data_IF_476100533657
#
_entry.id   IF_476100533657
#
_cell.length_a   1.000
_cell.length_b   1.000
_cell.length_c   1.000
_cell.angle_alpha   90.00
_cell.angle_beta   90.00
_cell.angle_gamma   90.00
#
_symmetry.space_group_name_H-M   'P 1'
#
loop_
_entity.id
_entity.type
_entity.pdbx_description
1 polymer ?
#
# COMPACT_ATOMS: atom_id res chain seq x y z
N UNK A 1 -11.32 -15.55 19.32
CA UNK A 1 -11.38 -14.35 18.64
C UNK A 1 -11.70 -14.37 16.73
N UNK A 2 -10.58 -14.76 16.26
CA UNK A 2 -10.29 -14.96 15.09
C UNK A 2 -11.56 -16.30 14.45
N UNK A 3 -11.39 -17.26 14.97
CA UNK A 3 -12.25 -18.20 14.24
C UNK A 3 -13.88 -17.27 14.30
N UNK A 4 -14.08 -16.79 15.20
CA UNK A 4 -15.42 -15.80 15.48
C UNK A 4 -15.73 -15.15 14.23
N UNK A 5 -14.34 -14.32 14.08
CA UNK A 5 -14.66 -13.07 13.03
C UNK A 5 -14.52 -13.68 11.69
N UNK A 6 -14.22 -14.88 11.27
CA UNK A 6 -13.99 -15.76 10.17
C UNK A 6 -15.62 -16.42 9.91
N UNK A 7 -16.18 -16.56 10.74
CA UNK A 7 -17.38 -17.38 10.91
C UNK A 7 -18.41 -16.51 10.71
N UNK A 8 -18.45 -14.91 10.75
CA UNK A 8 -19.23 -13.76 10.81
C UNK A 8 -18.85 -13.54 9.28
N UNK A 9 -17.61 -13.82 8.97
CA UNK A 9 -17.57 -13.19 7.57
C UNK A 9 -18.24 -13.82 6.70
N UNK A 10 -18.03 -15.60 6.96
CA UNK A 10 -18.79 -16.58 5.94
C UNK A 10 -20.14 -16.39 6.00
N UNK A 11 -20.76 -16.22 7.02
CA UNK A 11 -22.27 -15.70 6.94
C UNK A 11 -22.51 -14.18 6.20
N UNK A 12 -21.65 -13.79 6.46
CA UNK A 12 -22.15 -12.13 5.48
C UNK A 12 -22.03 -12.73 4.35
N UNK A 13 -21.16 -13.11 4.05
CA UNK A 13 -20.92 -13.58 2.33
C UNK A 13 -22.13 -14.65 1.79
N UNK A 14 -22.78 -14.99 2.64
CA UNK A 14 -24.01 -15.94 1.86
C UNK A 14 -24.74 -15.14 1.51
N UNK A 15 -25.00 -13.70 1.86
CA UNK A 15 -25.43 -12.83 0.93
C UNK A 15 -25.48 -12.48 -0.90
N UNK A 16 -24.60 -12.66 -0.70
CA UNK A 16 -24.12 -13.03 -2.44
C UNK A 16 -24.92 -14.08 -3.01
N UNK A 17 -25.37 -15.09 -2.25
CA UNK A 17 -26.07 -15.79 -3.36
C UNK A 17 -27.57 -14.98 -3.52
N UNK A 18 -27.95 -13.84 -3.16
CA UNK A 18 -29.01 -13.58 -3.49
C UNK A 18 -28.66 -12.24 -4.47
N UNK A 19 -27.69 -11.98 -4.96
CA UNK A 19 -27.04 -10.86 -5.60
C UNK A 19 -27.46 -11.56 -7.39
N UNK A 20 -27.97 -10.93 -7.89
CA UNK A 20 -28.31 -10.46 -9.75
C UNK A 20 -26.82 -10.94 -10.32
N UNK A 21 -25.90 -10.19 -9.84
CA UNK A 21 -24.59 -10.10 -9.97
C UNK A 21 -23.41 -9.68 -9.17
N UNK A 22 -22.22 -10.41 -9.22
CA UNK A 22 -20.94 -10.23 -8.19
C UNK A 22 -20.20 -9.35 -9.45
N UNK A 23 -19.45 -8.19 -9.39
CA UNK A 23 -18.46 -7.61 -10.06
C UNK A 23 -17.38 -7.45 -8.80
N UNK A 24 -16.25 -8.37 -9.26
CA UNK A 24 -14.88 -8.61 -8.93
C UNK A 24 -14.19 -7.58 -9.90
N UNK A 25 -13.44 -6.87 -8.87
CA UNK A 25 -12.36 -5.70 -9.60
C UNK A 25 -11.34 -6.59 -9.35
N UNK A 26 -10.36 -7.47 -8.81
CA UNK A 26 -9.27 -8.31 -8.71
C UNK A 26 -9.54 -9.78 -9.88
N UNK A 27 -8.49 -10.22 -9.83
CA UNK A 27 -8.20 -11.36 -10.38
C UNK A 27 -8.62 -12.51 -9.40
N UNK A 28 -7.91 -12.17 -8.24
CA UNK A 28 -7.82 -13.10 -7.14
C UNK A 28 -9.59 -13.32 -6.47
N UNK A 29 -10.19 -12.11 -6.70
CA UNK A 29 -11.91 -11.82 -6.20
C UNK A 29 -12.56 -12.57 -7.14
N UNK A 30 -11.87 -12.35 -8.29
CA UNK A 30 -12.82 -13.39 -9.70
C UNK A 30 -12.70 -14.61 -9.74
N UNK A 31 -11.63 -15.14 -9.22
CA UNK A 31 -11.48 -16.93 -9.59
C UNK A 31 -12.08 -17.23 -7.53
N UNK A 32 -11.73 -16.44 -6.70
CA UNK A 32 -12.25 -16.71 -5.95
C UNK A 32 -14.13 -17.05 -5.43
N UNK A 33 -14.89 -16.17 -6.11
CA UNK A 33 -16.14 -15.66 -6.11
C UNK A 33 -16.64 -16.59 -7.66
N UNK A 34 -15.97 -16.96 -8.79
CA UNK A 34 -16.50 -17.62 -9.59
C UNK A 34 -16.38 -19.37 -9.16
N UNK A 35 -15.99 -19.97 -8.24
CA UNK A 35 -15.63 -20.79 -7.42
C UNK A 35 -16.75 -21.21 -6.97
N UNK A 36 -17.49 -20.28 -6.23
CA UNK A 36 -18.60 -20.56 -4.73
C UNK A 36 -19.86 -19.72 -5.69
N UNK A 37 -19.86 -18.74 -6.36
CA UNK A 37 -21.27 -18.28 -6.94
C UNK A 37 -21.17 -18.07 -8.91
N UNK A 38 -22.97 -18.35 -8.88
CA UNK A 38 -23.17 -18.26 -10.55
C UNK A 38 -22.90 -16.37 -10.35
N UNK A 39 -22.69 -15.95 -11.83
CA UNK A 39 -23.02 -14.78 -12.52
C UNK A 39 -22.20 -13.73 -12.00
N UNK A 40 -20.77 -14.23 -11.81
CA UNK A 40 -19.56 -13.47 -11.36
C UNK A 40 -18.90 -12.86 -12.23
N UNK A 41 -18.55 -11.76 -12.51
CA UNK A 41 -18.01 -10.77 -14.16
C UNK A 41 -16.76 -10.24 -13.15
N UNK A 42 -15.84 -10.65 -13.94
CA UNK A 42 -14.49 -9.52 -13.92
C UNK A 42 -14.64 -8.12 -14.30
N UNK A 43 -14.71 -7.24 -13.63
CA UNK A 43 -14.90 -5.62 -14.06
C UNK A 43 -13.07 -4.66 -14.06
N UNK A 44 -12.78 -3.68 -14.76
CA UNK A 44 -11.83 -2.93 -14.44
C UNK A 44 -12.86 -2.04 -13.41
N UNK A 45 -11.60 -1.64 -12.57
CA UNK A 45 -11.59 -0.75 -11.37
C UNK A 45 -10.77 0.49 -11.99
N UNK A 46 -11.77 1.94 -11.85
CA UNK A 46 -11.29 3.09 -12.68
C UNK A 46 -11.38 3.79 -11.18
N UNK A 47 -9.46 4.74 -11.02
CA UNK A 47 -9.56 5.73 -10.47
C UNK A 47 -9.76 6.56 -11.31
N UNK A 48 -10.68 7.81 -10.87
CA UNK A 48 -10.45 9.20 -11.30
C UNK A 48 -9.15 9.99 -11.29
N UNK A 49 -8.13 10.14 -12.06
CA UNK A 49 -6.44 10.33 -12.10
C UNK A 49 -6.94 11.54 -12.70
N UNK A 50 -6.99 12.92 -12.28
CA UNK A 50 -6.22 14.06 -13.17
C UNK A 50 -4.86 13.77 -13.91
N UNK A 51 -4.56 14.18 -14.84
CA UNK A 51 -3.71 14.25 -15.63
C UNK A 51 -2.26 14.88 -14.72
N UNK A 52 -1.49 14.26 -14.43
CA UNK A 52 -0.56 15.41 -13.66
C UNK A 52 0.84 14.99 -14.58
N UNK A 53 1.48 15.94 -14.56
CA UNK A 53 3.32 15.78 -15.04
C UNK A 53 4.18 15.07 -13.79
N UNK A 54 4.81 14.38 -14.07
CA UNK A 54 5.92 13.15 -13.24
C UNK A 54 6.86 14.41 -12.92
N UNK A 55 7.04 14.53 -11.73
CA UNK A 55 8.05 15.24 -11.78
C UNK A 55 9.55 15.06 -11.70
N UNK A 56 10.09 15.94 -12.93
CA UNK A 56 11.68 15.52 -13.03
C UNK A 56 12.26 15.97 -12.03
N UNK A 57 13.81 14.96 -12.11
CA UNK A 57 14.95 15.19 -11.03
C UNK A 57 15.03 14.49 -10.01
N UNK A 58 15.85 14.78 -8.89
CA UNK A 58 15.88 13.99 -7.67
C UNK A 58 14.92 15.05 -6.51
N UNK A 59 14.89 13.87 -5.32
CA UNK A 59 14.54 14.71 -4.25
C UNK A 59 15.19 13.83 -3.02
N UNK A 60 14.92 14.31 -1.96
CA UNK A 60 16.26 14.05 -1.06
C UNK A 60 15.16 12.60 0.36
N UNK A 61 14.09 12.51 -0.25
CA UNK A 61 13.57 11.47 0.87
C UNK A 61 13.01 10.21 0.25
N UNK A 62 12.97 9.25 0.65
CA UNK A 62 11.86 8.28 0.45
C UNK A 62 10.30 8.42 1.53
N UNK A 63 9.31 7.97 1.08
CA UNK A 63 8.05 8.44 1.13
C UNK A 63 7.44 6.52 1.51
N UNK A 64 7.20 6.31 2.31
CA UNK A 64 5.61 5.28 3.11
C UNK A 64 4.76 6.04 3.47
N UNK A 65 3.72 5.42 2.96
CA UNK A 65 2.48 6.01 3.14
C UNK A 65 1.72 4.79 3.74
N UNK A 66 0.35 4.84 4.22
CA UNK A 66 -0.54 4.10 4.74
C UNK A 66 -1.56 4.47 5.92
N UNK A 67 -2.68 3.74 6.11
CA UNK A 67 -3.51 4.18 7.50
C UNK A 67 -2.53 2.98 8.76
N UNK A 68 -2.08 3.92 9.75
CA UNK A 68 -1.51 3.33 10.68
C UNK A 68 -1.99 2.90 11.57
N UNK A 69 -3.19 3.09 11.71
CA UNK A 69 -4.44 2.10 13.06
C UNK A 69 -4.23 0.36 12.10
N UNK A 70 -4.15 0.37 10.97
CA UNK A 70 -4.13 -1.32 10.65
C UNK A 70 -2.97 -1.52 10.57
N UNK A 71 -3.10 -2.86 11.01
CA UNK A 71 -1.46 -3.97 11.93
C UNK A 71 -0.81 -3.67 10.86
N UNK A 72 -1.12 -4.61 9.86
CA UNK A 72 -0.07 -4.69 8.29
C UNK A 72 0.67 -3.16 8.03
N UNK A 73 -0.38 -2.04 7.95
CA UNK A 73 0.44 -0.74 7.92
C UNK A 73 1.61 -0.53 8.73
N UNK A 74 1.43 -0.92 9.73
CA UNK A 74 2.22 0.11 10.59
C UNK A 74 3.12 -1.43 10.91
N UNK A 75 3.33 -2.77 11.03
CA UNK A 75 3.96 -3.53 10.87
C UNK A 75 4.80 -2.95 9.85
N UNK A 76 4.54 -2.80 8.25
CA UNK A 76 5.39 -2.13 7.35
C UNK A 76 6.28 -0.94 7.78
N UNK A 77 5.71 -0.13 8.45
CA UNK A 77 6.25 1.02 8.89
C UNK A 77 7.96 0.57 10.34
N UNK A 78 7.23 -0.28 10.75
CA UNK A 78 8.05 -0.60 11.76
C UNK A 78 9.44 -1.10 11.19
N UNK A 79 9.44 -2.19 10.19
CA UNK A 79 10.31 -2.89 9.35
C UNK A 79 11.33 -1.42 8.32
N UNK A 80 10.39 -0.66 7.91
CA UNK A 80 11.22 0.38 6.89
C UNK A 80 11.93 1.13 8.22
N UNK A 81 11.45 1.54 9.31
CA UNK A 81 12.07 2.51 10.10
C UNK A 81 13.34 1.48 10.98
N UNK A 82 13.34 0.03 10.90
CA UNK A 82 14.82 -0.62 11.56
C UNK A 82 15.77 -0.71 10.17
N UNK A 83 15.14 -0.51 9.12
CA UNK A 83 15.79 -0.56 8.11
C UNK A 83 16.34 0.73 7.37
N UNK A 84 15.91 1.81 7.72
CA UNK A 84 16.26 3.35 7.58
C UNK A 84 17.02 3.64 8.38
N UNK A 85 16.81 3.75 9.58
CA UNK A 85 17.90 3.89 10.94
C UNK A 85 19.29 4.02 10.55
N UNK A 86 19.43 2.59 9.90
CA UNK A 86 21.05 2.64 9.73
C UNK A 86 21.12 3.06 8.06
N UNK A 87 21.31 3.43 7.48
CA UNK A 87 20.91 4.52 6.42
C UNK A 87 21.14 6.03 6.61
N UNK A 88 21.62 7.03 6.23
CA UNK A 88 22.01 8.15 5.67
C UNK A 88 20.72 8.67 4.59
N UNK A 89 19.72 8.27 4.57
CA UNK A 89 18.70 8.86 3.45
C UNK A 89 17.40 8.78 4.21
N UNK A 90 16.55 10.37 4.13
CA UNK A 90 15.78 10.33 5.06
C UNK A 90 14.06 9.88 4.54
N UNK A 91 13.67 9.39 5.48
CA UNK A 91 12.55 8.61 5.92
C UNK A 91 11.37 9.26 6.26
N UNK A 92 10.37 9.80 5.22
CA UNK A 92 9.08 10.16 5.56
C UNK A 92 8.26 8.76 5.43
N UNK A 93 7.32 8.74 6.98
CA UNK A 93 6.36 7.72 6.68
C UNK A 93 4.75 8.59 7.08
N UNK A 94 3.81 8.43 6.31
CA UNK A 94 3.03 9.54 6.30
C UNK A 94 1.69 8.59 6.43
N UNK A 95 0.90 9.15 7.76
CA UNK A 95 -0.19 7.63 8.06
C UNK A 95 -1.21 8.68 9.02
N UNK A 96 -2.54 7.99 9.17
CA UNK A 96 -3.92 7.98 9.24
C UNK A 96 -3.14 7.77 11.23
N UNK A 97 -3.22 8.08 12.22
CA UNK A 97 -3.73 7.35 13.61
C UNK A 97 -2.78 6.37 13.80
N UNK A 98 -1.19 7.02 14.13
CA UNK A 98 0.11 6.19 14.38
C UNK A 98 -0.69 5.76 16.01
N UNK A 99 0.06 4.39 16.23
CA UNK A 99 -0.06 3.65 16.94
C UNK A 99 1.46 4.37 18.22
N UNK A 100 1.14 4.66 19.55
CA UNK A 100 1.71 5.53 20.36
C UNK A 100 3.71 4.97 20.18
N UNK A 101 3.49 3.19 19.69
CA UNK A 101 4.87 2.62 19.83
C UNK A 101 5.73 3.17 18.49
N UNK A 102 4.87 3.58 17.68
CA UNK A 102 5.65 3.91 16.13
C UNK A 102 5.75 5.71 17.13
N UNK A 103 4.85 6.19 17.20
CA UNK A 103 5.54 7.42 17.61
C UNK A 103 6.66 7.54 18.19
N UNK A 104 6.50 6.90 19.35
CA UNK A 104 8.35 6.29 20.29
C UNK A 104 9.25 6.40 19.57
N UNK A 105 9.11 4.85 18.54
CA UNK A 105 9.90 4.67 17.64
C UNK A 105 10.82 5.20 16.95
N UNK A 106 10.34 6.25 16.70
CA UNK A 106 10.72 7.48 15.72
C UNK A 106 11.61 8.18 16.54
N UNK A 107 11.04 9.19 17.58
CA UNK A 107 11.53 9.97 18.20
C UNK A 107 12.78 10.36 18.77
N UNK A 108 13.88 9.46 18.63
CA UNK A 108 15.94 9.55 18.70
C UNK A 108 15.87 8.86 17.05
N UNK A 109 15.28 9.09 15.76
CA UNK A 109 16.20 8.89 14.91
C UNK A 109 15.81 10.30 13.72
N UNK A 110 16.96 10.64 13.68
CA UNK A 110 16.95 12.32 13.40
C UNK A 110 16.78 12.02 11.61
N UNK A 111 16.51 10.81 10.52
CA UNK A 111 16.59 11.02 9.77
C UNK A 111 15.24 10.40 9.33
N UNK A 112 14.59 10.26 10.18
CA UNK A 112 12.77 9.82 10.25
C UNK A 112 11.61 10.51 10.60
N UNK A 113 11.05 10.68 10.05
CA UNK A 113 10.01 11.75 10.11
C UNK A 113 8.69 11.18 10.12
N UNK A 114 7.61 11.28 10.93
CA UNK A 114 6.52 11.01 10.67
C UNK A 114 5.55 11.80 10.94
N UNK A 115 4.64 11.90 10.04
CA UNK A 115 3.56 13.31 9.16
C UNK A 115 2.57 12.46 9.26
N UNK A 116 1.88 12.49 10.70
CA UNK A 116 0.48 12.31 11.48
C UNK A 116 -1.15 13.04 10.82
N UNK A 117 -1.64 11.75 10.01
CA UNK A 117 -2.75 12.29 9.59
C UNK A 117 -3.07 13.26 8.34
N UNK A 118 -1.99 13.64 7.27
CA UNK A 118 -2.01 14.15 6.50
C UNK A 118 -3.54 14.68 5.75
N UNK A 119 -4.15 15.70 5.19
CA UNK A 119 -4.65 15.68 4.79
C UNK A 119 -4.62 15.01 3.01
N UNK A 120 -5.45 14.84 1.83
CA UNK A 120 -5.53 14.22 0.76
C UNK A 120 -4.38 15.26 0.15
N UNK A 121 -4.41 16.41 0.03
CA UNK A 121 -3.49 17.53 -0.59
C UNK A 121 -1.70 17.30 -0.47
N UNK A 122 -1.91 17.13 1.30
CA UNK A 122 -0.56 17.15 1.34
C UNK A 122 0.19 15.95 1.51
N UNK A 123 -1.05 14.45 1.55
CA UNK A 123 -0.51 13.02 1.21
C UNK A 123 -0.14 13.29 -0.26
N UNK A 124 -1.08 13.85 -0.88
CA UNK A 124 -0.68 13.67 -2.33
C UNK A 124 0.43 14.64 -2.74
N UNK A 125 1.16 16.13 -2.82
CA UNK A 125 2.62 16.26 -2.41
C UNK A 125 3.40 15.73 -1.98
N UNK A 126 3.75 14.81 -1.05
CA UNK A 126 4.19 14.21 -0.36
C UNK A 126 4.74 12.82 -1.50
N UNK A 127 3.84 12.31 -2.22
CA UNK A 127 4.05 11.29 -2.95
C UNK A 127 4.77 12.02 -4.57
N UNK A 128 4.13 12.75 -4.90
CA UNK A 128 4.87 13.58 -6.24
C UNK A 128 5.93 14.19 -5.68
N UNK A 129 6.28 14.57 -4.54
CA UNK A 129 7.73 15.15 -4.05
C UNK A 129 9.28 13.99 -3.72
N UNK A 130 8.62 13.14 -3.65
CA UNK A 130 9.42 12.13 -2.76
C UNK A 130 10.43 11.44 -4.55
N UNK A 131 11.41 11.22 -3.67
CA UNK A 131 12.28 10.16 -4.71
C UNK A 131 11.62 9.11 -5.37
N UNK A 132 11.30 8.16 -4.13
CA UNK A 132 11.48 6.88 -4.18
C UNK A 132 10.02 6.72 -3.13
N UNK A 133 9.00 5.93 -3.70
CA UNK A 133 7.74 5.65 -2.75
C UNK A 133 8.00 4.40 -2.67
N UNK A 134 7.95 4.08 -1.26
CA UNK A 134 8.33 2.29 -1.07
C UNK A 134 7.15 1.84 -0.31
N UNK A 135 6.40 1.11 -0.73
CA UNK A 135 5.80 -0.04 -0.03
C UNK A 135 5.74 -1.70 -0.10
N UNK A 136 5.37 -1.46 0.67
CA UNK A 136 5.32 -3.13 1.49
C UNK A 136 4.38 -3.80 1.78
N UNK A 137 4.39 -5.08 1.69
CA UNK A 137 2.83 -5.63 2.30
C UNK A 137 2.73 -7.15 2.51
N UNK A 138 2.54 -7.76 3.17
CA UNK A 138 2.39 -9.24 3.70
C UNK A 138 1.44 -9.97 2.98
N UNK A 139 0.08 -9.00 2.22
CA UNK A 139 -1.09 -9.25 1.94
C UNK A 139 -0.97 -9.26 0.55
N UNK A 140 -1.08 -10.67 -0.14
CA UNK A 140 -0.90 -10.88 -1.88
C UNK A 140 -2.83 -10.01 -2.29
N UNK A 141 -3.54 -9.92 -1.51
CA UNK A 141 -5.38 -9.59 -1.88
C UNK A 141 -5.77 -8.62 -1.82
N UNK A 142 -6.84 -8.27 -2.70
CA UNK A 142 -7.41 -7.27 -3.31
C UNK A 142 -6.88 -6.10 -4.68
N UNK A 143 -7.27 -5.23 -4.78
CA UNK A 143 -6.52 -4.09 -5.64
C UNK A 143 -6.24 -2.95 -4.74
N UNK A 144 -4.42 -2.84 -4.68
CA UNK A 144 -3.78 -1.62 -4.65
C UNK A 144 -3.81 -0.67 -4.97
N UNK A 145 -4.60 -0.11 -4.30
CA UNK A 145 -4.98 1.45 -5.15
C UNK A 145 -3.62 2.23 -4.41
N UNK A 146 -2.90 1.96 -3.26
CA UNK A 146 -2.06 2.52 -2.92
C UNK A 146 -0.77 2.37 -4.09
N UNK A 147 -0.86 1.15 -4.88
CA UNK A 147 0.35 1.42 -5.60
C UNK A 147 -0.08 1.72 -7.24
N UNK A 148 -0.90 1.90 -7.08
CA UNK A 148 -1.80 2.77 -8.67
C UNK A 148 -1.61 4.46 -8.59
N UNK A 149 -1.73 4.44 -7.48
CA UNK A 149 -1.46 6.14 -6.50
C UNK A 149 -0.38 6.49 -6.88
N UNK A 150 0.74 5.89 -6.33
CA UNK A 150 2.29 6.04 -6.55
C UNK A 150 2.30 5.79 -7.82
N UNK A 151 2.26 5.30 -8.64
CA UNK A 151 2.03 4.86 -10.08
C UNK A 151 2.16 6.00 -11.09
N UNK A 152 0.91 6.44 -10.83
CA UNK A 152 0.23 7.68 -11.60
C UNK A 152 1.40 9.07 -11.37
N UNK A 153 1.25 9.38 -9.84
CA UNK A 153 1.74 10.27 -9.54
C UNK A 153 2.76 10.95 -9.13
N UNK A 154 3.86 9.32 -8.84
CA UNK A 154 5.03 9.46 -8.36
C UNK A 154 6.46 9.35 -8.75
N UNK A 155 7.47 9.41 -8.58
CA UNK A 155 8.69 9.42 -9.47
C UNK A 155 8.96 8.10 -9.34
N UNK A 156 9.82 7.38 -8.41
CA UNK A 156 10.40 5.91 -8.77
C UNK A 156 8.83 5.34 -7.77
N UNK A 157 9.10 4.06 -7.48
CA UNK A 157 8.29 2.77 -7.25
C UNK A 157 8.94 1.74 -6.58
N UNK A 158 9.11 1.49 -5.49
CA UNK A 158 9.54 0.48 -4.85
C UNK A 158 9.06 -0.47 -3.91
N UNK A 159 9.04 -2.00 -3.90
CA UNK A 159 7.81 -2.89 -3.77
C UNK A 159 8.37 -3.77 -3.61
N UNK A 160 7.76 -4.46 -2.62
CA UNK A 160 7.72 -6.21 -2.61
C UNK A 160 7.00 -6.91 -3.66
N UNK A 161 7.51 -8.00 -3.79
CA UNK A 161 6.56 -8.85 -4.78
C UNK A 161 4.85 -9.56 -4.90
N UNK A 162 4.62 -9.63 -3.10
CA UNK A 162 3.70 -9.56 -2.55
C UNK A 162 2.55 -7.89 -2.85
N UNK A 163 3.16 -7.10 -3.22
CA UNK A 163 2.67 -5.69 -3.27
C UNK A 163 1.91 -5.61 -4.91
N UNK A 164 3.11 -6.88 -5.90
CA UNK A 164 2.18 -6.43 -7.73
C UNK A 164 2.00 -7.97 -7.68
N UNK A 165 1.49 -8.66 -6.75
CA UNK A 165 0.84 -10.00 -7.49
C UNK A 165 -0.41 -9.54 -7.71
N UNK A 166 -0.58 -10.47 -9.18
CA UNK A 166 -1.88 -10.79 -9.49
C UNK A 166 -2.05 -9.02 -10.56
N UNK A 167 -0.94 -8.02 -10.64
CA UNK A 167 -0.61 -6.84 -11.43
C UNK A 167 0.08 -7.06 -12.72
N UNK A 168 0.17 -6.64 -13.86
CA UNK A 168 0.73 -6.49 -14.66
C UNK A 168 1.28 -5.16 -15.09
N UNK A 169 2.26 -4.82 -14.02
CA UNK A 169 3.26 -3.71 -13.93
C UNK A 169 4.74 -3.90 -14.19
N UNK A 170 4.92 -4.45 -14.71
CA UNK A 170 6.13 -4.90 -15.46
C UNK A 170 7.20 -3.69 -16.04
N UNK A 171 8.39 -2.99 -15.24
CA UNK A 171 8.85 -1.88 -15.85
C UNK A 171 8.44 -0.99 -14.81
N UNK A 172 7.54 -0.54 -14.29
CA UNK A 172 6.99 0.38 -13.46
C UNK A 172 7.03 0.83 -12.02
N UNK A 173 7.86 -0.14 -11.87
CA UNK A 173 8.08 -0.63 -10.28
C UNK A 173 9.54 -1.51 -10.50
N UNK A 174 10.07 -1.56 -9.28
CA UNK A 174 11.26 -2.25 -8.55
C UNK A 174 11.31 -3.22 -7.55
N UNK A 175 10.90 -4.37 -7.68
CA UNK A 175 10.44 -5.57 -6.77
C UNK A 175 11.77 -5.79 -6.00
N UNK A 176 11.63 -5.60 -4.99
CA UNK A 176 12.49 -5.84 -3.93
C UNK A 176 12.03 -6.36 -2.55
N UNK A 177 12.63 -7.75 -2.22
CA UNK A 177 12.31 -8.67 -1.33
C UNK A 177 13.12 -9.28 -0.13
N UNK A 178 14.56 -8.94 -0.18
CA UNK A 178 15.50 -8.65 0.90
C UNK A 178 15.58 -7.21 0.96
N UNK A 179 14.95 -7.01 2.12
CA UNK A 179 15.58 -5.89 2.98
C UNK A 179 16.84 -5.78 3.03
N UNK A 180 17.95 -6.58 2.94
CA UNK A 180 19.16 -5.88 2.84
C UNK A 180 19.62 -5.83 1.36
N UNK A 181 18.68 -5.86 0.06
CA UNK A 181 19.08 -5.23 -0.94
C UNK A 181 18.90 -3.73 -0.96
N UNK A 182 18.21 -2.96 -0.01
CA UNK A 182 17.74 -2.06 -0.12
C UNK A 182 19.70 -1.18 0.08
N UNK A 183 19.98 -1.31 -0.86
CA UNK A 183 21.29 -0.10 -0.60
C UNK A 183 21.13 0.66 -1.63
N UNK A 184 21.02 2.49 -1.06
CA UNK A 184 21.60 3.56 -1.54
C UNK A 184 22.78 4.10 -1.90
#
# INVERSE_FOLDING_TARGET
YLKQEVDKLRNFECILNKASAILAISQKDYEYFSEKYKNVYKVTAYNAYTEVDILEGSSDYVLYHGNLSVAENYRAAEILIETFEKFDVKLKIAGMNPPPHIVKLIEDIPNIELIDSPNDQVLFDLIRHAHINILVTEQATGLKLKLLNILYNGRFCLVNDKMVDGLDVNGLCYVVNDQNAIRF
#
